data_IF_811770924011
#
_entry.id   IF_811770924011
#
_cell.length_a   1.000
_cell.length_b   1.000
_cell.length_c   1.000
_cell.angle_alpha   90.00
_cell.angle_beta   90.00
_cell.angle_gamma   90.00
#
_symmetry.space_group_name_H-M   'P 1'
#
loop_
_entity.id
_entity.type
_entity.pdbx_description
1 polymer ?
#
# COMPACT_ATOMS: atom_id res chain seq x y z
N UNK A 1 14.88 9.37 -6.36
CA UNK A 1 13.58 8.66 -6.93
C UNK A 1 12.56 8.38 -5.29
N UNK A 2 11.68 8.42 -5.59
CA UNK A 2 10.50 8.18 -4.68
C UNK A 2 10.65 6.46 -4.81
N UNK A 3 10.79 5.46 -3.92
CA UNK A 3 10.46 4.00 -3.89
C UNK A 3 9.24 3.55 -3.14
N UNK A 4 8.44 2.92 -3.93
CA UNK A 4 6.73 2.77 -2.92
C UNK A 4 6.81 1.00 -2.84
N UNK A 5 6.94 0.49 -1.54
CA UNK A 5 7.05 -1.01 -1.36
C UNK A 5 5.44 -1.05 -0.70
N UNK A 6 5.22 -2.41 -1.40
CA UNK A 6 3.82 -2.82 -0.38
C UNK A 6 3.68 -3.92 -0.31
N UNK A 7 3.70 -4.37 1.31
CA UNK A 7 2.99 -6.36 1.01
C UNK A 7 1.26 -5.91 1.46
N UNK A 8 0.73 -7.43 0.76
CA UNK A 8 -0.31 -6.92 1.26
C UNK A 8 -0.40 -8.82 2.16
N UNK A 9 -2.10 -8.11 3.30
CA UNK A 9 -1.85 -9.86 4.46
C UNK A 9 -2.93 -9.52 4.91
N UNK A 10 -3.60 -10.60 5.20
CA UNK A 10 -4.82 -10.93 6.32
C UNK A 10 -4.83 -9.62 7.16
N UNK A 11 -3.41 -10.08 7.63
CA UNK A 11 -3.22 -9.47 9.46
C UNK A 11 -1.89 -8.65 9.90
N UNK A 12 -1.57 -7.56 10.60
CA UNK A 12 -0.46 -7.17 10.85
C UNK A 12 -0.86 -7.41 12.51
N UNK A 13 0.12 -8.12 12.91
CA UNK A 13 0.74 -7.61 14.57
C UNK A 13 1.46 -7.03 14.82
N UNK A 14 1.43 -5.91 16.03
CA UNK A 14 2.37 -5.27 16.24
C UNK A 14 2.52 -6.36 17.48
N UNK A 15 4.60 -5.97 17.49
CA UNK A 15 5.27 -6.73 18.88
C UNK A 15 5.23 -5.54 19.93
N UNK A 16 5.10 -6.04 21.32
CA UNK A 16 5.79 -5.17 22.90
C UNK A 16 6.87 -4.63 22.50
N UNK A 17 8.16 -4.61 21.43
CA UNK A 17 9.40 -4.95 21.31
C UNK A 17 8.87 -3.50 20.28
N UNK A 18 9.85 -2.60 20.99
CA UNK A 18 9.28 -1.23 19.59
C UNK A 18 9.55 -1.38 18.31
N UNK A 19 8.33 -1.40 17.59
CA UNK A 19 8.78 -0.84 16.15
C UNK A 19 8.76 -2.81 15.18
N UNK A 20 8.73 -3.62 16.13
CA UNK A 20 8.41 -5.10 15.47
C UNK A 20 7.08 -5.33 14.49
N UNK A 21 7.01 -5.73 13.92
CA UNK A 21 5.45 -6.32 12.94
C UNK A 21 5.91 -7.84 12.34
N UNK A 22 4.78 -8.60 12.67
CA UNK A 22 4.47 -9.35 12.05
C UNK A 22 3.26 -9.67 11.15
N UNK A 23 3.46 -10.02 9.85
CA UNK A 23 2.43 -10.25 8.90
C UNK A 23 2.02 -11.82 8.42
N UNK A 24 0.72 -11.68 8.56
CA UNK A 24 0.01 -13.27 8.87
C UNK A 24 -0.68 -13.17 7.12
N UNK A 25 -0.78 -14.23 6.39
CA UNK A 25 -1.42 -14.59 5.07
C UNK A 25 -0.77 -13.43 4.19
N UNK A 26 0.64 -13.33 4.08
CA UNK A 26 1.10 -12.56 2.77
C UNK A 26 0.65 -12.91 1.67
N UNK A 27 0.08 -12.47 0.67
CA UNK A 27 -0.31 -12.45 -0.51
C UNK A 27 0.95 -11.76 -1.94
N UNK A 28 1.96 -12.39 -2.01
CA UNK A 28 3.01 -11.84 -2.79
C UNK A 28 2.59 -10.98 -3.79
N UNK A 29 1.52 -11.73 -4.70
CA UNK A 29 1.24 -10.97 -5.96
C UNK A 29 -0.67 -11.21 -6.37
N UNK A 30 -0.59 -12.36 -6.12
CA UNK A 30 -2.53 -13.09 -5.90
C UNK A 30 -3.08 -13.57 -4.56
N UNK A 31 -4.43 -12.43 -3.91
CA UNK A 31 -5.13 -13.17 -3.41
C UNK A 31 -6.37 -14.05 -4.32
N UNK A 32 -6.83 -15.06 -3.63
CA UNK A 32 -7.63 -16.39 -4.15
C UNK A 32 -8.90 -16.19 -3.95
N UNK A 33 -10.00 -16.02 -4.39
CA UNK A 33 -11.41 -15.78 -3.91
C UNK A 33 -12.28 -16.70 -4.09
N UNK A 34 -13.03 -17.20 -3.00
CA UNK A 34 -13.84 -18.26 -3.44
C UNK A 34 -15.16 -18.69 -4.27
N UNK A 35 -15.15 -17.07 -5.14
CA UNK A 35 -16.17 -16.65 -5.69
C UNK A 35 -16.20 -16.15 -6.66
N UNK A 36 -16.62 -15.81 -7.77
CA UNK A 36 -16.47 -14.31 -8.59
C UNK A 36 -16.40 -13.02 -8.28
N UNK A 37 -17.11 -13.30 -7.31
CA UNK A 37 -17.46 -12.12 -6.08
C UNK A 37 -17.22 -12.64 -4.96
N UNK A 38 -16.88 -11.43 -4.37
CA UNK A 38 -16.66 -11.98 -2.60
C UNK A 38 -16.21 -10.35 -2.13
N UNK A 39 -16.98 -10.59 -0.79
CA UNK A 39 -16.15 -9.51 -0.11
C UNK A 39 -14.91 -9.80 0.91
N UNK A 40 -13.71 -9.55 0.72
CA UNK A 40 -12.59 -9.78 1.73
C UNK A 40 -13.17 -8.75 3.10
N UNK A 41 -13.17 -9.51 3.98
CA UNK A 41 -13.43 -9.71 5.60
C UNK A 41 -12.45 -8.00 6.22
N UNK A 42 -11.19 -7.97 5.49
CA UNK A 42 -9.97 -7.56 5.94
C UNK A 42 -8.79 -7.86 5.02
N UNK A 43 -8.16 -6.69 4.57
CA UNK A 43 -7.06 -6.41 3.66
C UNK A 43 -5.73 -5.78 4.65
N UNK A 44 -5.04 -6.18 5.07
CA UNK A 44 -4.00 -5.48 5.16
C UNK A 44 -2.68 -4.76 5.00
N UNK A 45 -2.45 -3.54 4.78
CA UNK A 45 -1.01 -3.25 4.22
C UNK A 45 0.01 -2.45 4.35
N UNK A 46 1.16 -3.65 4.58
CA UNK A 46 2.56 -2.43 5.02
C UNK A 46 3.28 -1.96 3.96
N UNK A 47 3.03 -0.38 4.18
CA UNK A 47 3.69 -0.46 2.81
C UNK A 47 4.60 0.23 3.39
N UNK A 48 5.78 0.54 2.99
CA UNK A 48 7.55 1.22 3.17
C UNK A 48 7.40 1.59 1.32
N UNK A 49 7.67 3.33 1.97
CA UNK A 49 8.53 4.65 0.73
C UNK A 49 9.76 4.77 1.62
N UNK A 50 10.54 5.19 0.24
CA UNK A 50 11.76 6.10 0.92
C UNK A 50 12.03 7.29 -0.42
N UNK A 51 12.40 7.90 -0.07
CA UNK A 51 12.80 9.19 -0.95
C UNK A 51 14.35 9.22 -1.12
N UNK A 52 15.10 10.11 -1.95
CA UNK A 52 16.53 10.07 -2.30
C UNK A 52 16.66 11.05 -2.90
N UNK A 53 17.73 11.75 -2.45
CA UNK A 53 18.34 13.17 -3.66
C UNK A 53 17.47 13.85 -3.30
N UNK A 54 16.45 14.91 -4.80
CA UNK A 54 16.23 15.77 -4.53
C UNK A 54 14.80 15.58 -4.52
N UNK A 55 14.34 14.58 -4.16
CA UNK A 55 12.66 13.77 -4.23
C UNK A 55 12.43 13.66 -2.63
N UNK A 56 13.73 13.97 -1.48
CA UNK A 56 13.33 14.72 0.13
C UNK A 56 13.05 15.85 -0.12
N UNK A 57 13.14 16.60 -0.91
CA UNK A 57 12.22 18.29 -1.33
C UNK A 57 10.33 17.98 -1.44
N UNK A 58 10.32 17.11 -2.20
CA UNK A 58 9.15 16.77 -2.51
C UNK A 58 8.64 16.63 -1.28
N UNK A 59 9.07 15.64 -0.29
CA UNK A 59 8.61 15.14 0.74
C UNK A 59 8.08 15.62 1.90
N UNK A 60 9.43 17.21 1.88
CA UNK A 60 9.60 18.28 2.42
C UNK A 60 8.28 18.84 2.23
N UNK A 61 7.92 19.48 0.92
CA UNK A 61 7.20 20.41 0.92
C UNK A 61 5.93 20.01 -0.02
N UNK A 62 5.71 19.07 -0.69
CA UNK A 62 4.65 18.50 -1.53
C UNK A 62 3.50 17.95 -0.21
N UNK A 63 2.38 17.83 -0.93
CA UNK A 63 0.82 17.41 -0.03
C UNK A 63 1.40 16.79 -0.68
N UNK A 64 1.70 15.38 -0.05
CA UNK A 64 1.22 14.21 -1.07
C UNK A 64 0.27 13.21 -0.23
N UNK A 65 -0.19 12.15 -1.26
CA UNK A 65 -1.36 11.35 -0.59
C UNK A 65 -0.84 10.02 -1.04
N UNK A 66 -1.26 9.03 -0.19
CA UNK A 66 -1.14 7.68 0.01
C UNK A 66 -2.11 6.95 -0.72
N UNK A 67 -2.75 7.01 -1.98
CA UNK A 67 -4.39 6.51 -2.43
C UNK A 67 -4.05 4.92 -2.74
N UNK A 68 -4.92 3.89 -1.92
CA UNK A 68 -5.33 2.64 -2.76
C UNK A 68 -6.53 2.87 -3.57
N UNK A 69 -5.59 2.19 -4.74
CA UNK A 69 -6.23 1.82 -6.03
C UNK A 69 -7.03 0.69 -6.00
N UNK A 70 -8.14 0.40 -6.65
CA UNK A 70 -8.79 -0.94 -7.32
C UNK A 70 -9.11 -0.56 -8.41
N UNK A 71 -8.58 -0.84 -9.34
CA UNK A 71 -8.76 -0.75 -11.11
C UNK A 71 -8.78 0.59 -11.43
N UNK A 72 -7.68 1.44 -11.00
CA UNK A 72 -8.11 2.53 -11.22
C UNK A 72 -8.90 3.99 -10.78
N UNK A 73 -9.80 3.20 -9.78
CA UNK A 73 -11.03 3.91 -8.49
C UNK A 73 -9.85 4.02 -7.41
N UNK A 74 -9.78 5.09 -6.94
CA UNK A 74 -9.53 5.51 -5.44
C UNK A 74 -10.76 5.14 -4.78
N UNK A 75 -10.26 4.02 -3.95
CA UNK A 75 -10.82 3.81 -2.95
C UNK A 75 -10.67 3.93 -1.53
N UNK A 76 -9.01 4.74 -1.17
CA UNK A 76 -8.98 5.34 0.02
C UNK A 76 -7.90 6.10 -0.29
N UNK A 77 -8.04 7.20 0.53
CA UNK A 77 -6.49 8.35 0.18
C UNK A 77 -6.44 8.91 1.65
N UNK A 78 -4.96 8.95 1.82
CA UNK A 78 -4.39 9.68 3.06
C UNK A 78 -3.27 10.53 2.98
N UNK A 79 -3.21 11.64 3.53
CA UNK A 79 -2.47 12.55 3.47
C UNK A 79 -0.95 12.26 4.27
N UNK A 80 -0.15 12.34 3.43
CA UNK A 80 1.39 11.80 4.42
C UNK A 80 1.54 13.69 4.52
N UNK A 81 2.15 13.14 6.18
CA UNK A 81 2.55 14.09 6.71
C UNK A 81 4.42 14.63 5.90
N UNK A 82 3.93 16.22 6.24
CA UNK A 82 5.25 16.53 5.80
C UNK A 82 6.83 16.19 6.59
N UNK A 83 7.74 15.95 5.66
CA UNK A 83 8.57 15.34 6.40
C UNK A 83 9.63 16.58 6.68
N UNK A 84 10.11 16.32 8.03
CA UNK A 84 10.38 17.78 9.01
C UNK A 84 11.66 17.78 9.64
N UNK A 85 12.57 16.80 8.55
CA UNK A 85 13.86 16.19 9.49
C UNK A 85 15.20 16.98 8.54
N UNK A 86 16.58 16.74 8.40
CA UNK A 86 17.53 17.79 8.12
C UNK A 86 17.67 17.67 6.86
N UNK A 87 17.86 18.88 5.94
CA UNK A 87 18.53 18.95 4.52
C UNK A 87 19.63 18.28 4.21
N UNK A 88 20.24 17.27 5.11
CA UNK A 88 22.22 16.98 5.03
C UNK A 88 21.64 15.43 4.45
N UNK A 89 20.48 14.96 4.88
CA UNK A 89 19.48 13.70 4.56
C UNK A 89 19.89 13.16 2.98
N UNK A 90 20.86 12.27 3.28
CA UNK A 90 21.06 11.26 1.68
C UNK A 90 19.69 10.88 1.09
N UNK A 91 19.05 9.63 2.24
CA UNK A 91 18.00 9.21 2.34
C UNK A 91 17.02 9.06 3.50
N UNK A 92 15.75 9.54 3.09
CA UNK A 92 14.62 9.11 4.14
C UNK A 92 13.31 8.29 3.86
N UNK A 93 13.49 6.83 5.03
CA UNK A 93 12.53 6.00 4.76
C UNK A 93 11.00 5.97 5.95
N UNK A 94 10.02 6.02 5.59
CA UNK A 94 9.04 5.63 6.28
C UNK A 94 8.50 4.34 6.00
N UNK A 95 7.52 3.83 7.10
CA UNK A 95 6.60 2.68 7.06
C UNK A 95 4.82 3.09 7.57
N UNK A 96 4.36 2.51 7.00
CA UNK A 96 2.83 2.46 7.47
C UNK A 96 1.85 1.49 7.59
N UNK A 97 1.16 1.65 8.27
CA UNK A 97 0.28 0.25 8.04
C UNK A 97 -1.44 0.38 8.08
N UNK A 98 -1.95 0.19 6.67
CA UNK A 98 -3.60 0.40 6.74
C UNK A 98 -3.92 -0.78 6.52
N UNK A 99 -5.24 -0.40 6.96
CA UNK A 99 -6.50 -1.93 6.99
C UNK A 99 -7.94 -1.37 6.16
N UNK A 100 -8.44 -2.22 5.30
CA UNK A 100 -9.06 -2.02 4.62
C UNK A 100 -10.07 -3.35 5.40
N UNK A 101 -11.33 -2.94 5.67
CA UNK A 101 -12.35 -3.97 6.08
C UNK A 101 -13.41 -3.90 5.41
N UNK A 102 -14.25 -5.19 5.14
CA UNK A 102 -15.52 -5.41 4.19
C UNK A 102 -15.20 -4.78 2.66
N UNK A 103 -14.16 -5.17 2.38
CA UNK A 103 -13.25 -4.60 0.40
C UNK A 103 -14.67 -5.52 -0.40
N UNK A 104 -15.28 -5.14 -1.21
CA UNK A 104 -15.55 -6.03 -2.26
C UNK A 104 -14.65 -6.38 -3.26
N UNK A 105 -14.74 -7.13 -3.55
CA UNK A 105 -13.68 -7.55 -4.78
C UNK A 105 -14.64 -8.70 -5.83
N UNK A 106 -13.79 -9.04 -7.44
CA UNK A 106 -14.17 -9.72 -8.40
C UNK A 106 -13.39 -10.37 -8.61
N UNK A 107 -13.35 -11.68 -9.63
CA UNK A 107 -12.22 -12.13 -10.34
C UNK A 107 -11.78 -10.92 -11.33
N UNK A 108 -10.12 -10.83 -11.03
CA UNK A 108 -9.26 -9.97 -12.06
C UNK A 108 -9.62 -8.78 -11.43
N UNK A 109 -9.50 -8.40 -10.35
CA UNK A 109 -9.09 -6.75 -9.62
C UNK A 109 -8.34 -6.88 -9.29
N UNK A 110 -7.69 -5.50 -9.61
CA UNK A 110 -6.61 -5.59 -9.13
C UNK A 110 -6.47 -4.34 -7.84
N UNK A 111 -5.50 -4.47 -6.64
CA UNK A 111 -4.98 -3.54 -5.60
C UNK A 111 -3.66 -3.07 -6.29
N UNK A 112 -3.26 -2.06 -5.64
CA UNK A 112 -2.58 -1.38 -5.90
C UNK A 112 -2.47 -0.02 -4.65
N UNK A 113 -1.21 0.14 -4.52
CA UNK A 113 -0.79 1.68 -3.62
C UNK A 113 -0.29 2.60 -5.25
N UNK A 114 -0.80 3.87 -4.56
CA UNK A 114 -0.15 4.94 -5.29
C UNK A 114 0.39 6.48 -4.84
N UNK A 115 1.72 6.63 -4.32
CA UNK A 115 1.95 8.09 -3.88
C UNK A 115 1.58 8.78 -5.30
N UNK A 116 0.90 10.29 -4.74
CA UNK A 116 0.60 11.03 -5.47
C UNK A 116 0.92 12.47 -4.95
N UNK A 117 1.85 13.30 -6.18
CA UNK A 117 1.04 14.72 -5.76
C UNK A 117 -0.42 14.72 -6.21
N UNK A 118 -1.04 16.23 -6.27
CA UNK A 118 -2.42 16.71 -6.34
C UNK A 118 -2.25 16.48 -8.38
N UNK A 119 -1.15 16.57 -8.66
CA UNK A 119 -1.21 16.70 -10.48
C UNK A 119 -0.37 15.65 -11.29
N UNK A 120 0.31 14.48 -10.62
CA UNK A 120 1.29 13.57 -10.27
C UNK A 120 1.50 12.48 -9.79
N UNK A 121 1.57 11.64 -10.04
CA UNK A 121 1.72 10.00 -9.32
C UNK A 121 3.45 10.10 -9.73
N UNK A 122 3.44 10.27 -8.44
CA UNK A 122 5.15 9.56 -7.70
C UNK A 122 5.70 8.63 -8.07
N UNK A 123 4.94 7.46 -7.12
CA UNK A 123 5.08 6.43 -7.69
C UNK A 123 4.38 5.20 -7.26
N UNK A 124 4.58 4.21 -8.10
CA UNK A 124 3.24 2.96 -7.73
C UNK A 124 3.15 1.54 -6.95
N UNK A 125 3.01 1.13 -6.31
CA UNK A 125 3.10 -0.44 -5.86
C UNK A 125 3.03 -1.25 -7.28
N UNK A 126 3.54 -2.47 -6.60
CA UNK A 126 3.35 -3.90 -7.71
C UNK A 126 1.72 -4.13 -6.78
N UNK A 127 0.67 -4.51 -7.96
CA UNK A 127 -0.47 -4.92 -7.83
C UNK A 127 -0.83 -6.02 -7.35
N UNK A 128 -2.01 -6.39 -6.06
CA UNK A 128 -2.23 -7.74 -5.74
C UNK A 128 -3.41 -7.53 -6.60
N UNK A 129 -3.44 -8.68 -7.32
CA UNK A 129 -4.52 -9.24 -8.09
C UNK A 129 -5.44 -10.59 -7.33
N UNK A 130 -6.78 -10.08 -7.99
CA UNK A 130 -7.63 -11.36 -7.08
C UNK A 130 -7.98 -12.11 -7.91
N UNK A 131 -8.12 -13.40 -7.98
CA UNK A 131 -8.37 -14.68 -8.90
C UNK A 131 -9.25 -15.32 -8.15
N UNK A 132 -10.34 -15.90 -9.04
CA UNK A 132 -11.10 -16.89 -8.73
C UNK A 132 -10.91 -18.09 -8.54
N UNK A 133 -10.74 -19.17 -8.40
CA UNK A 133 -10.43 -20.73 -8.77
C UNK A 133 -11.40 -21.42 -8.71
N UNK A 134 -12.17 -21.92 -9.63
CA UNK A 134 -13.45 -23.19 -9.22
C UNK A 134 -12.43 -24.18 -8.30
N UNK A 135 -12.91 -24.46 -7.29
CA UNK A 135 -13.13 -25.52 -6.99
C UNK A 135 -13.67 -26.08 -7.34
N UNK A 136 -12.75 -27.54 -7.88
CA UNK A 136 -12.74 -28.39 -9.10
C UNK A 136 -13.33 -28.05 -10.85
N UNK A 137 -11.14 -28.20 -11.34
CA UNK A 137 -11.33 -28.40 -12.38
C UNK A 137 -10.48 -29.89 -12.85
#
# INVERSE_FOLDING_TARGET
MIHLNVHYCDEIIRHAENDKYSLIGIFPDICHIPTPQAILGRLCLSVSFSAEGMDIQTMKTGQIFLEIVRNDDVISALEIPSYDGSDTEENVSFMLHQTISGLPVSDNDRIYVRMTTHNHILSESRPLSFSWLPYHS
#
